data_IF_902631452686
#
_entry.id   IF_902631452686
#
_cell.length_a   1.000
_cell.length_b   1.000
_cell.length_c   1.000
_cell.angle_alpha   90.00
_cell.angle_beta   90.00
_cell.angle_gamma   90.00
#
_symmetry.space_group_name_H-M   'P 1'
#
loop_
_entity.id
_entity.type
_entity.pdbx_description
1 polymer ?
#
# COMPACT_ATOMS: atom_id res chain seq x y z
N UNK A 1 10.01 0.17 26.50
CA UNK A 1 9.34 0.51 25.16
C UNK A 1 8.28 1.95 25.81
N UNK A 2 8.01 2.57 24.62
CA UNK A 2 6.97 4.03 24.88
C UNK A 2 5.42 3.66 25.12
N UNK A 3 5.50 4.26 25.68
CA UNK A 3 3.90 4.39 26.35
C UNK A 3 2.90 4.24 25.03
N UNK A 4 3.10 5.04 24.00
CA UNK A 4 2.57 5.13 23.05
C UNK A 4 2.66 4.01 21.83
N UNK A 5 3.67 2.89 21.94
CA UNK A 5 3.62 1.90 21.15
C UNK A 5 2.94 0.84 21.71
N UNK A 6 2.97 0.56 23.02
CA UNK A 6 1.65 -0.24 24.27
C UNK A 6 0.76 -0.06 23.60
N UNK A 7 0.19 1.10 23.82
CA UNK A 7 -1.44 1.76 23.54
C UNK A 7 -1.67 0.85 22.44
N UNK A 8 -0.46 1.54 21.72
CA UNK A 8 -1.20 0.80 19.83
C UNK A 8 -1.44 -0.48 19.64
N UNK A 9 -0.57 -1.11 20.31
CA UNK A 9 -0.64 -2.60 20.48
C UNK A 9 -1.60 -2.95 21.23
N UNK A 10 -2.09 -2.54 22.27
CA UNK A 10 -3.38 -3.23 22.67
C UNK A 10 -4.12 -2.69 22.41
N UNK A 11 -4.56 -2.05 21.59
CA UNK A 11 -5.75 -1.85 20.82
C UNK A 11 -5.97 -2.56 19.33
N UNK A 12 -4.66 -2.95 18.99
CA UNK A 12 -4.72 -3.58 17.45
C UNK A 12 -5.05 -5.41 17.92
N UNK A 13 -4.61 -5.57 19.72
CA UNK A 13 -5.08 -7.09 19.85
C UNK A 13 -6.46 -7.05 20.33
N UNK A 14 -6.97 -5.89 21.01
CA UNK A 14 -8.12 -6.27 21.73
C UNK A 14 -9.19 -5.87 21.08
N UNK A 15 -9.13 -4.85 19.95
CA UNK A 15 -10.76 -4.82 19.02
C UNK A 15 -9.84 -4.41 17.60
N UNK A 16 -9.04 -5.28 16.81
CA UNK A 16 -8.85 -5.56 15.89
C UNK A 16 -9.70 -5.29 14.80
N UNK A 17 -10.54 -5.35 14.91
CA UNK A 17 -11.52 -4.62 13.27
C UNK A 17 -11.70 -3.23 13.71
N UNK A 18 -11.94 -2.21 14.84
CA UNK A 18 -12.17 -0.93 14.87
C UNK A 18 -10.70 -0.44 14.30
N UNK A 19 -9.69 -1.17 15.09
CA UNK A 19 -8.15 -0.98 14.65
C UNK A 19 -8.00 -0.44 13.26
N UNK A 20 -8.10 -1.97 12.14
CA UNK A 20 -7.67 -1.47 11.06
C UNK A 20 -8.80 -1.01 9.81
N UNK A 21 -9.76 -0.58 10.83
CA UNK A 21 -10.86 0.34 10.03
C UNK A 21 -10.14 1.31 10.07
N UNK A 22 -9.78 2.40 11.39
CA UNK A 22 -8.91 3.36 11.93
C UNK A 22 -7.78 3.10 10.47
N UNK A 23 -6.81 2.55 10.34
CA UNK A 23 -5.63 2.16 9.65
C UNK A 23 -5.75 2.56 8.56
N UNK A 24 -7.04 1.83 8.04
CA UNK A 24 -7.44 1.80 6.77
C UNK A 24 -7.94 3.06 6.09
N UNK A 25 -8.43 4.47 6.76
CA UNK A 25 -8.34 5.42 6.20
C UNK A 25 -7.29 6.07 5.63
N UNK A 26 -6.06 5.75 5.82
CA UNK A 26 -4.41 5.99 5.55
C UNK A 26 -4.59 5.70 4.54
N UNK A 27 -4.96 5.04 3.50
CA UNK A 27 -4.69 4.52 2.03
C UNK A 27 -6.35 5.26 1.59
N UNK A 28 -5.95 5.24 0.06
CA UNK A 28 -6.82 5.49 -0.17
C UNK A 28 -7.50 4.45 -1.45
N UNK A 29 -9.44 4.38 -1.45
CA UNK A 29 -10.22 3.18 -2.02
C UNK A 29 -10.74 3.79 -2.96
N UNK A 30 -11.00 3.10 -3.91
CA UNK A 30 -11.83 3.16 -5.58
C UNK A 30 -13.03 3.16 -3.98
N UNK A 31 -13.62 1.61 -3.72
CA UNK A 31 -14.46 1.73 -3.44
C UNK A 31 -14.71 1.72 -1.57
N UNK A 32 -14.49 1.87 -0.68
CA UNK A 32 -14.75 1.73 0.32
C UNK A 32 -15.04 0.52 1.37
N UNK A 33 -14.49 -0.08 2.02
CA UNK A 33 -14.92 -1.85 2.13
C UNK A 33 -16.24 -1.42 3.37
N UNK A 34 -17.02 -2.11 3.36
CA UNK A 34 -18.22 -1.62 4.37
C UNK A 34 -17.79 -2.46 5.63
N UNK A 35 -16.94 -4.07 5.57
CA UNK A 35 -17.07 -4.85 6.59
C UNK A 35 -15.78 -5.27 6.15
N UNK A 36 -14.88 -4.69 7.68
CA UNK A 36 -13.47 -4.83 7.48
C UNK A 36 -13.16 -6.13 8.06
N UNK A 37 -13.76 -7.05 8.94
CA UNK A 37 -12.99 -8.51 8.82
C UNK A 37 -14.61 -9.16 8.38
N UNK A 38 -14.26 -10.63 7.84
CA UNK A 38 -15.41 -11.77 7.48
C UNK A 38 -15.05 -13.07 8.75
N UNK A 39 -15.42 -12.76 9.78
CA UNK A 39 -15.49 -14.34 10.18
C UNK A 39 -16.36 -15.15 10.15
N UNK A 40 -17.60 -15.13 9.02
CA UNK A 40 -18.74 -16.06 8.60
C UNK A 40 -18.08 -17.55 8.18
N UNK A 41 -16.33 -17.72 8.00
CA UNK A 41 -16.50 -19.24 7.84
C UNK A 41 -15.02 -19.08 8.42
N UNK A 42 -15.22 -19.74 9.72
CA UNK A 42 -13.45 -20.43 10.46
C UNK A 42 -12.85 -21.49 9.75
N UNK A 43 -11.65 -21.38 9.73
CA UNK A 43 -10.62 -20.74 10.07
C UNK A 43 -10.66 -19.72 8.85
N UNK A 44 -11.32 -19.43 7.79
CA UNK A 44 -10.77 -18.65 6.83
C UNK A 44 -11.04 -17.38 6.49
N UNK A 45 -10.74 -16.48 7.33
CA UNK A 45 -11.08 -15.22 7.45
C UNK A 45 -10.78 -14.26 6.00
N UNK A 46 -11.73 -13.59 6.36
CA UNK A 46 -11.72 -12.49 5.13
C UNK A 46 -11.06 -10.81 4.97
N UNK A 47 -10.52 -10.03 5.01
CA UNK A 47 -10.54 -8.72 5.59
C UNK A 47 -10.56 -7.99 4.04
N UNK A 48 -11.24 -6.77 4.71
CA UNK A 48 -11.55 -5.64 3.43
C UNK A 48 -12.04 -6.54 2.13
N UNK A 49 -13.29 -7.76 2.35
CA UNK A 49 -13.53 -7.96 0.90
C UNK A 49 -14.12 -7.30 0.33
N UNK A 50 -14.93 -6.13 0.41
CA UNK A 50 -15.97 -5.62 -0.44
C UNK A 50 -14.95 -4.65 -0.64
N UNK A 51 -13.82 -4.10 -0.20
CA UNK A 51 -12.98 -2.82 -0.88
C UNK A 51 -12.72 -3.08 -2.41
N UNK A 52 -12.05 -1.97 -3.05
CA UNK A 52 -11.54 -1.93 -4.01
C UNK A 52 -10.61 -1.02 -4.54
N UNK A 53 -9.02 -1.53 -4.62
CA UNK A 53 -8.04 -0.08 -3.77
C UNK A 53 -6.73 -1.16 -4.87
N UNK A 54 -5.60 0.22 -5.36
CA UNK A 54 -5.05 -0.38 -6.15
C UNK A 54 -3.66 0.02 -4.84
N UNK A 55 -2.56 -1.22 -5.19
CA UNK A 55 -1.46 -0.86 -4.44
C UNK A 55 -0.24 0.26 -5.35
N UNK A 56 -0.10 0.00 -6.02
CA UNK A 56 0.62 0.89 -7.26
C UNK A 56 -0.26 2.34 -7.32
N UNK A 57 -1.40 2.70 -7.40
CA UNK A 57 -1.61 4.19 -6.94
C UNK A 57 -1.57 4.67 -5.98
N UNK A 58 -2.04 4.05 -4.27
CA UNK A 58 -1.47 4.42 -3.45
C UNK A 58 -0.20 4.56 -3.15
N UNK A 59 0.88 3.97 -4.09
CA UNK A 59 2.35 4.66 -3.31
C UNK A 59 2.53 5.14 -4.76
N UNK A 60 2.33 5.92 -5.67
CA UNK A 60 2.77 6.48 -6.47
C UNK A 60 1.46 7.29 -7.28
N UNK A 61 0.60 7.11 -7.95
CA UNK A 61 -0.16 8.27 -8.86
C UNK A 61 -0.72 9.03 -7.88
N UNK A 62 -1.30 8.74 -6.65
CA UNK A 62 -1.49 9.50 -5.54
C UNK A 62 -0.86 10.70 -5.01
N UNK A 63 0.78 10.56 -4.96
CA UNK A 63 1.51 11.25 -4.81
C UNK A 63 1.46 12.75 -5.92
N UNK A 64 1.63 11.58 -7.11
CA UNK A 64 2.18 12.73 -7.99
C UNK A 64 0.93 13.81 -8.35
N UNK A 65 -0.43 13.10 -8.49
CA UNK A 65 -1.68 14.06 -8.61
C UNK A 65 -1.85 15.27 -7.08
N UNK A 66 -0.91 14.81 -6.51
CA UNK A 66 -1.04 15.73 -5.13
C UNK A 66 0.17 17.00 -5.35
N UNK A 67 0.87 16.89 -6.56
CA UNK A 67 2.15 17.96 -7.02
C UNK A 67 3.90 17.43 -6.57
N UNK A 68 3.46 15.98 -6.44
CA UNK A 68 4.88 15.36 -5.56
C UNK A 68 5.83 14.39 -6.63
N UNK A 69 5.02 14.69 -7.71
CA UNK A 69 5.98 14.01 -9.07
C UNK A 69 7.13 14.03 -9.30
N UNK A 70 7.39 15.45 -9.16
CA UNK A 70 9.34 15.20 -8.93
C UNK A 70 9.97 15.06 -7.94
N UNK A 71 9.33 14.87 -6.92
CA UNK A 71 9.84 14.75 -5.63
C UNK A 71 10.67 12.78 -5.70
N UNK A 72 11.88 13.03 -5.21
CA UNK A 72 12.34 10.96 -5.00
C UNK A 72 11.74 10.66 -4.04
N UNK A 73 11.48 9.00 -4.51
CA UNK A 73 10.27 8.32 -4.19
C UNK A 73 11.52 7.28 -3.88
N UNK A 74 12.78 6.33 -4.47
CA UNK A 74 13.19 5.76 -4.62
C UNK A 74 14.48 6.14 -4.41
N UNK A 75 15.46 5.76 -3.71
CA UNK A 75 17.19 5.66 -3.79
C UNK A 75 17.48 4.47 -3.68
N UNK A 76 18.40 3.71 -5.18
CA UNK A 76 18.87 3.00 -4.82
C UNK A 76 20.30 2.68 -4.93
N UNK A 77 21.01 2.03 -3.83
CA UNK A 77 22.25 1.79 -3.64
C UNK A 77 22.54 0.16 -3.27
N UNK A 78 23.60 -0.12 -4.18
CA UNK A 78 23.87 -1.52 -4.41
C UNK A 78 25.47 -1.33 -4.18
N UNK A 79 25.90 -1.80 -2.84
CA UNK A 79 27.47 -1.98 -2.40
C UNK A 79 28.11 -3.36 -3.99
N UNK A 80 26.94 -4.25 -4.15
CA UNK A 80 27.70 -5.37 -4.61
C UNK A 80 27.66 -4.86 -6.51
N UNK A 81 26.89 -4.07 -7.27
CA UNK A 81 26.97 -3.64 -8.05
C UNK A 81 27.81 -1.83 -8.54
N UNK A 82 28.06 -1.55 -7.40
CA UNK A 82 28.52 -0.13 -7.08
C UNK A 82 27.51 0.85 -7.94
N UNK A 83 26.28 0.58 -7.63
CA UNK A 83 25.30 1.33 -8.94
C UNK A 83 24.39 2.11 -7.68
N UNK A 84 24.30 3.20 -7.57
CA UNK A 84 23.61 4.43 -7.81
C UNK A 84 22.54 4.65 -7.35
N UNK A 85 21.25 5.12 -7.41
CA UNK A 85 20.09 5.51 -8.24
C UNK A 85 19.27 6.56 -7.70
N UNK A 86 18.55 7.16 -7.98
CA UNK A 86 17.43 7.98 -7.66
C UNK A 86 16.56 7.84 -8.26
N UNK A 87 14.96 7.85 -8.39
CA UNK A 87 14.09 8.00 -8.87
C UNK A 87 12.97 8.61 -7.91
N UNK A 88 11.94 9.46 -9.14
CA UNK A 88 11.23 10.70 -8.84
C UNK A 88 9.88 9.64 -8.73
N UNK A 89 8.65 10.05 -8.29
CA UNK A 89 7.69 9.38 -8.36
C UNK A 89 6.86 9.17 -10.02
N UNK A 90 7.47 10.15 -10.82
CA UNK A 90 6.47 10.10 -12.40
C UNK A 90 7.61 9.03 -12.78
N UNK A 91 8.94 8.80 -12.41
CA UNK A 91 9.51 7.70 -13.35
C UNK A 91 9.12 6.08 -12.94
N UNK A 92 9.19 6.56 -11.39
CA UNK A 92 8.72 5.21 -10.71
C UNK A 92 7.11 4.83 -11.33
N UNK A 93 6.38 5.53 -11.87
CA UNK A 93 5.06 5.35 -12.53
C UNK A 93 5.56 4.92 -13.44
N UNK A 94 6.10 5.84 -14.69
CA UNK A 94 6.51 5.28 -15.90
C UNK A 94 6.84 3.87 -16.08
N UNK A 95 8.20 3.22 -14.91
CA UNK A 95 8.04 2.35 -15.29
C UNK A 95 7.23 1.00 -14.36
N UNK A 96 6.33 1.27 -13.93
CA UNK A 96 5.27 0.43 -13.50
C UNK A 96 4.65 0.30 -14.83
N UNK A 97 4.14 1.31 -15.05
CA UNK A 97 3.16 0.96 -16.43
C UNK A 97 3.69 0.64 -17.38
N UNK A 98 5.17 0.49 -18.05
CA UNK A 98 6.13 -0.17 -18.17
C UNK A 98 6.14 -1.53 -18.43
N UNK A 99 6.46 -1.93 -16.88
CA UNK A 99 6.27 -3.33 -16.68
C UNK A 99 5.06 -3.73 -16.74
N UNK A 100 3.64 -3.10 -16.74
CA UNK A 100 2.16 -3.88 -16.77
C UNK A 100 2.29 -4.02 -18.01
N UNK A 101 2.52 -3.27 -18.86
CA UNK A 101 2.17 -3.61 -20.50
C UNK A 101 3.06 -4.84 -20.82
N UNK A 102 4.21 -4.77 -20.02
CA UNK A 102 4.70 -5.95 -20.60
C UNK A 102 4.69 -7.28 -20.29
N UNK A 103 3.94 -7.57 -18.83
CA UNK A 103 3.34 -8.66 -18.44
C UNK A 103 2.50 -9.16 -18.41
N UNK A 104 0.88 -7.88 -18.66
CA UNK A 104 0.28 -8.10 -18.97
C UNK A 104 -0.28 -9.37 -19.90
N UNK A 105 0.14 -9.44 -20.93
CA UNK A 105 0.23 -10.57 -22.32
C UNK A 105 0.74 -11.82 -21.73
N UNK A 106 1.59 -12.13 -20.79
CA UNK A 106 1.97 -13.57 -20.60
C UNK A 106 0.79 -14.39 -19.50
N UNK A 107 0.07 -13.35 -18.76
CA UNK A 107 -0.74 -13.80 -18.09
C UNK A 107 -2.07 -14.84 -18.91
N UNK A 108 -1.78 -15.45 -18.88
CA UNK A 108 -2.75 -16.65 -19.24
C UNK A 108 -4.02 -17.05 -18.82
#
# INVERSE_FOLDING_TARGET
>A
MSEKFQKIYDQSINNPEKFWQEASNDIFWFKKPTKILNKSNPPFYKWFEDGVTNTCYNALDIHIEQGKGKKTALIYDSPITGNKSQFSFEELRSKAVSYTHLTLPTKA
#
